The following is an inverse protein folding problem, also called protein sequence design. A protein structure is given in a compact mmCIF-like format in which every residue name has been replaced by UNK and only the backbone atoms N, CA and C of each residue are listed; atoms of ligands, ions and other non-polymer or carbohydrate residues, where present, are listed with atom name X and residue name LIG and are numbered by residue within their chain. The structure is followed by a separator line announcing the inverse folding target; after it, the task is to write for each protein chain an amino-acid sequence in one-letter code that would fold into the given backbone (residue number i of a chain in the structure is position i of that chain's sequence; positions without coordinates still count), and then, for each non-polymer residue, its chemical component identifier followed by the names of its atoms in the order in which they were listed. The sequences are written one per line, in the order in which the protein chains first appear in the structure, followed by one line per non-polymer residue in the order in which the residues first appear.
data_IF_329768537141
#
_entry.id   IF_329768537141
#
_cell.length_a   1.000
_cell.length_b   1.000
_cell.length_c   1.000
_cell.angle_alpha   90.00
_cell.angle_beta   90.00
_cell.angle_gamma   90.00
#
_symmetry.space_group_name_H-M   'P 1'
#
loop_
_entity.id
_entity.type
_entity.pdbx_description
1 polymer ?
#
# COMPACT_ATOMS: atom_id res chain seq x y z
N UNK A 1 43.27 -3.53 1.02
CA UNK A 1 41.99 -4.73 0.70
C UNK A 1 40.84 -5.04 1.99
N UNK A 2 41.36 -5.18 3.13
CA UNK A 2 40.11 -5.85 3.84
C UNK A 2 39.70 -4.51 4.53
N UNK A 3 40.00 -3.39 4.79
CA UNK A 3 39.08 -2.29 5.30
C UNK A 3 38.33 -1.92 3.95
N UNK A 4 37.95 -2.02 3.13
CA UNK A 4 36.92 -1.74 2.02
C UNK A 4 35.72 -2.74 2.30
N UNK A 5 35.95 -4.15 2.59
CA UNK A 5 35.35 -5.22 2.92
C UNK A 5 34.29 -4.55 3.97
N UNK A 6 34.68 -4.10 4.85
CA UNK A 6 34.20 -4.07 6.45
C UNK A 6 33.16 -2.31 6.14
N UNK A 7 33.34 -1.80 5.49
CA UNK A 7 32.47 -0.76 5.13
C UNK A 7 31.47 -0.89 4.03
N UNK A 8 31.36 -2.28 3.51
CA UNK A 8 30.36 -2.77 2.73
C UNK A 8 29.12 -3.50 3.61
N UNK A 9 29.47 -4.16 4.43
CA UNK A 9 28.54 -4.96 5.34
C UNK A 9 27.28 -4.01 6.05
N UNK A 10 27.81 -2.98 6.73
CA UNK A 10 26.80 -2.42 7.19
C UNK A 10 25.73 -1.53 6.22
N UNK A 11 26.31 -1.40 5.04
CA UNK A 11 25.50 -0.64 3.94
C UNK A 11 24.31 -1.60 2.73
N UNK A 12 25.17 -2.95 3.06
CA UNK A 12 24.19 -3.96 2.32
C UNK A 12 22.93 -4.19 3.72
N UNK A 13 23.47 -4.22 4.81
CA UNK A 13 23.05 -5.13 5.95
C UNK A 13 21.01 -3.49 6.01
N UNK A 14 21.53 -2.37 5.82
CA UNK A 14 21.04 -1.23 5.57
C UNK A 14 19.84 -1.44 4.32
N UNK A 15 20.41 -2.16 3.06
CA UNK A 15 19.64 -2.12 2.07
C UNK A 15 18.82 -2.93 2.30
N UNK A 16 18.92 -4.19 2.68
CA UNK A 16 18.59 -5.52 2.85
C UNK A 16 17.25 -5.89 3.95
N UNK A 17 17.62 -4.36 5.09
CA UNK A 17 16.50 -3.98 6.13
C UNK A 17 15.67 -3.25 5.21
N UNK A 18 16.05 -2.45 4.49
CA UNK A 18 14.76 -1.53 3.89
C UNK A 18 14.16 -2.33 3.01
N UNK A 19 14.43 -3.09 2.25
CA UNK A 19 13.90 -4.20 1.12
C UNK A 19 12.82 -5.14 1.76
N UNK A 20 13.16 -5.65 3.10
CA UNK A 20 12.49 -6.55 3.81
C UNK A 20 11.72 -5.33 4.15
N UNK A 21 11.78 -4.65 4.53
CA UNK A 21 10.30 -3.76 5.31
C UNK A 21 9.07 -3.33 4.19
N UNK A 22 9.84 -2.78 3.07
CA UNK A 22 9.01 -2.83 1.67
C UNK A 22 8.29 -3.87 1.61
N UNK A 23 8.74 -5.30 1.81
CA UNK A 23 8.14 -5.94 1.58
C UNK A 23 7.06 -6.56 2.15
N UNK A 24 7.65 -6.45 3.68
CA UNK A 24 6.46 -6.25 4.79
C UNK A 24 4.96 -5.36 4.31
N UNK A 25 5.37 -4.33 4.70
CA UNK A 25 4.27 -3.28 4.03
C UNK A 25 3.52 -4.02 3.08
N UNK A 26 4.06 -3.88 2.04
CA UNK A 26 3.35 -4.39 0.57
C UNK A 26 2.10 -5.47 1.42
N UNK A 27 3.01 -6.55 1.66
CA UNK A 27 2.29 -8.00 1.96
C UNK A 27 1.28 -7.66 2.80
N UNK A 28 1.40 -6.66 3.99
CA UNK A 28 0.05 -6.56 4.96
C UNK A 28 -0.53 -5.55 4.24
N UNK A 29 -0.36 -4.30 3.35
CA UNK A 29 -1.90 -4.34 2.06
C UNK A 29 -2.59 -4.92 1.70
N UNK A 30 -1.57 -6.06 0.76
CA UNK A 30 -2.95 -6.79 0.02
C UNK A 30 -3.30 -7.76 0.86
N UNK A 31 -2.73 -7.97 2.25
CA UNK A 31 -3.67 -8.71 3.14
C UNK A 31 -4.85 -8.08 3.34
N UNK A 32 -4.97 -7.07 3.98
CA UNK A 32 -5.96 -6.27 4.07
C UNK A 32 -7.01 -5.83 2.64
N UNK A 33 -6.44 -5.38 2.01
CA UNK A 33 -7.42 -6.01 0.82
C UNK A 33 -8.68 -7.01 0.65
N UNK A 34 -7.90 -7.95 0.67
CA UNK A 34 -8.57 -9.44 0.74
C UNK A 34 -8.77 -9.44 2.12
N UNK A 35 -9.22 -9.10 2.87
CA UNK A 35 -10.27 -8.95 4.18
C UNK A 35 -11.33 -8.09 3.58
N UNK A 36 -11.09 -6.92 2.78
CA UNK A 36 -12.39 -6.36 2.52
C UNK A 36 -13.00 -6.73 1.57
N UNK A 37 -12.13 -7.39 0.64
CA UNK A 37 -12.88 -8.00 -0.45
C UNK A 37 -14.28 -9.40 0.29
N UNK A 38 -13.80 -10.10 1.09
CA UNK A 38 -14.25 -11.50 1.69
C UNK A 38 -15.69 -10.24 2.61
N UNK A 39 -14.92 -9.39 3.28
CA UNK A 39 -16.53 -9.11 3.48
C UNK A 39 -17.44 -8.11 2.91
N UNK A 40 -17.22 -7.83 1.54
CA UNK A 40 -18.00 -7.15 -0.06
C UNK A 40 -18.59 -8.45 -0.40
N UNK A 41 -18.05 -9.41 -0.31
CA UNK A 41 -18.60 -11.16 -0.67
C UNK A 41 -19.47 -11.92 0.03
N UNK A 42 -19.52 -11.65 1.43
CA UNK A 42 -20.02 -12.03 2.33
C UNK A 42 -21.45 -11.13 2.25
N UNK A 43 -21.19 -10.17 2.21
CA UNK A 43 -22.72 -8.71 2.29
C UNK A 43 -23.38 -9.31 1.15
N UNK A 44 -22.76 -9.43 0.09
CA UNK A 44 -23.04 -9.75 -1.52
C UNK A 44 -24.10 -11.31 -0.90
N UNK A 45 -23.73 -12.10 -0.61
CA UNK A 45 -24.33 -13.72 -0.31
C UNK A 45 -25.50 -13.21 0.77
N UNK A 46 -25.78 -12.50 1.27
CA UNK A 46 -26.82 -11.78 2.06
C UNK A 46 -27.93 -10.88 1.37
N UNK A 47 -27.65 -10.76 0.15
CA UNK A 47 -28.25 -9.86 -0.96
C UNK A 47 -28.69 -8.65 -0.85
N UNK A 48 -26.82 -7.72 -0.17
CA UNK A 48 -26.48 -6.74 0.02
C UNK A 48 -26.24 -6.35 -1.85
N UNK A 49 -26.30 -5.79 -3.06
CA UNK A 49 -26.20 -5.09 -4.18
C UNK A 49 -24.60 -4.88 -3.82
N UNK A 50 -24.15 -5.17 -4.80
CA UNK A 50 -22.55 -5.44 -5.09
C UNK A 50 -22.07 -3.82 -4.70
N UNK A 51 -22.48 -2.54 -5.30
CA UNK A 51 -21.75 -1.64 -5.27
C UNK A 51 -21.84 -0.94 -3.81
N UNK A 52 -23.14 -1.28 -2.98
CA UNK A 52 -23.25 -0.95 -1.63
C UNK A 52 -22.66 -1.84 -0.60
N UNK A 53 -22.32 -3.39 -1.06
CA UNK A 53 -21.27 -3.88 -0.44
C UNK A 53 -19.73 -3.43 -0.71
N UNK A 54 -19.98 -3.30 -1.61
CA UNK A 54 -18.22 -2.72 -1.83
C UNK A 54 -17.77 -1.58 -0.63
N UNK A 55 -18.80 -0.30 -0.84
CA UNK A 55 -19.10 0.62 0.17
C UNK A 55 -18.69 0.26 1.20
N UNK A 56 -19.51 -0.39 1.62
CA UNK A 56 -20.08 -1.36 3.05
C UNK A 56 -18.46 -1.81 4.10
N UNK A 57 -17.96 -2.74 2.56
CA UNK A 57 -16.65 -3.58 3.09
C UNK A 57 -15.59 -2.54 3.54
N UNK A 58 -15.71 -1.09 2.56
CA UNK A 58 -14.31 -0.61 2.48
C UNK A 58 -13.78 -0.81 1.41
N UNK A 59 -14.08 -1.92 0.71
CA UNK A 59 -13.17 -2.66 -0.54
C UNK A 59 -13.15 -1.86 -2.26
N UNK A 60 -14.01 -0.94 -2.53
CA UNK A 60 -13.76 -0.13 -3.13
C UNK A 60 -12.88 0.55 -3.02
N UNK A 61 -11.98 0.69 -2.13
CA UNK A 61 -10.97 1.80 -1.98
C UNK A 61 -9.81 1.10 -2.18
N UNK A 62 -9.54 -0.54 -1.76
CA UNK A 62 -8.94 -1.49 -2.78
C UNK A 62 -8.70 -1.71 -3.87
N UNK A 63 -9.49 -1.42 -4.69
CA UNK A 63 -9.79 -1.22 -6.26
C UNK A 63 -8.89 -0.69 -6.72
N UNK A 64 -8.45 0.55 -6.10
CA UNK A 64 -7.29 1.45 -6.57
C UNK A 64 -6.13 1.11 -6.23
N UNK A 65 -5.04 1.33 -7.05
CA UNK A 65 -3.50 0.91 -6.86
C UNK A 65 -2.66 1.41 -5.85
N UNK A 66 -1.98 0.86 -4.98
CA UNK A 66 -1.64 1.62 -3.86
C UNK A 66 -0.68 2.99 -3.96
N UNK A 67 -0.22 2.92 -5.41
CA UNK A 67 0.73 4.58 -5.70
C UNK A 67 -0.61 5.46 -5.34
N UNK A 68 -1.99 4.87 -6.32
CA UNK A 68 -2.53 6.06 -6.40
C UNK A 68 -3.35 6.49 -4.58
N UNK A 69 -3.49 5.62 -3.80
CA UNK A 69 -3.96 5.74 -2.65
C UNK A 69 -2.89 6.68 -2.03
N UNK A 70 -1.49 6.23 -1.77
CA UNK A 70 -0.76 6.81 -1.53
C UNK A 70 -0.76 8.36 -1.63
N UNK A 71 -0.38 8.59 -3.04
CA UNK A 71 -0.98 9.81 -3.81
C UNK A 71 -1.83 10.85 -3.43
N UNK A 72 -3.26 10.42 -3.24
CA UNK A 72 -4.16 10.89 -2.73
C UNK A 72 -4.32 11.52 -0.68
N UNK A 73 -3.27 10.26 -0.51
CA UNK A 73 -3.03 10.50 1.06
C UNK A 73 -1.78 11.36 1.07
N UNK A 74 -1.25 11.49 0.67
CA UNK A 74 -0.01 12.81 0.26
C UNK A 74 0.33 13.62 -0.41
N UNK A 75 -0.74 14.29 -1.02
CA UNK A 75 -0.43 14.95 -2.58
C UNK A 75 0.69 15.24 -2.60
N UNK A 76 1.63 16.09 -3.92
CA UNK A 76 2.61 16.67 -4.13
C UNK A 76 2.36 17.97 -3.65
N UNK A 77 3.51 18.51 -2.87
CA UNK A 77 3.55 19.88 -2.64
C UNK A 77 2.69 20.68 -4.02
N UNK A 78 1.84 21.96 -4.06
CA UNK A 78 1.65 22.49 -4.79
C UNK A 78 2.80 23.59 -5.43
N UNK A 79 3.11 23.66 -6.72
CA UNK A 79 3.79 24.42 -7.08
C UNK A 79 3.49 25.58 -7.42
N UNK A 80 4.87 26.82 -7.18
CA UNK A 80 4.45 27.65 -7.68
C UNK A 80 3.54 28.06 -8.90
N UNK A 81 3.18 27.01 -9.92
CA UNK A 81 2.31 27.04 -10.94
C UNK A 81 1.19 27.03 -10.74
N UNK A 82 0.93 26.71 -9.95
CA UNK A 82 -0.85 25.72 -9.35
C UNK A 82 -1.17 27.37 -8.28
N UNK A 83 -0.98 28.65 -8.43
CA UNK A 83 -1.58 29.55 -8.12
C UNK A 83 -2.55 30.73 -8.72
N UNK A 84 -2.50 30.61 -10.02
CA UNK A 84 -2.73 31.59 -11.16
C UNK A 84 -3.84 31.53 -11.77
#
# INVERSE_FOLDING_TARGET
MIESLMSIGPVIGIVLGVAFAVLVVLSLEDQRGKIHLKVAERLIAEGVPKTDAMKRSGASHWDQSFMSRFIQKWPPLPTEQDEC
#
